data_IF_547169359786
#
_entry.id   IF_547169359786
#
_cell.length_a   1.000
_cell.length_b   1.000
_cell.length_c   1.000
_cell.angle_alpha   90.00
_cell.angle_beta   90.00
_cell.angle_gamma   90.00
#
_symmetry.space_group_name_H-M   'P 1'
#
loop_
_entity.id
_entity.type
_entity.pdbx_description
1 polymer ?
#
# COMPACT_ATOMS: atom_id res chain seq x y z
N UNK A 1 -40.94 -48.80 63.08
CA UNK A 1 -41.47 -48.68 61.39
C UNK A 1 -40.75 -47.33 60.97
N UNK A 2 -40.46 -47.52 59.47
CA UNK A 2 -39.72 -46.98 58.96
C UNK A 2 -40.56 -45.43 58.50
N UNK A 3 -39.85 -44.26 58.12
CA UNK A 3 -38.93 -43.60 57.54
C UNK A 3 -38.90 -42.09 57.58
N UNK A 4 -37.53 -41.74 57.72
CA UNK A 4 -37.00 -40.50 56.52
C UNK A 4 -37.10 -39.11 56.62
N UNK A 5 -35.86 -38.44 56.13
CA UNK A 5 -35.76 -37.45 55.91
C UNK A 5 -36.93 -36.30 54.49
N UNK A 6 -36.79 -35.23 54.58
CA UNK A 6 -37.28 -34.35 53.46
C UNK A 6 -36.57 -32.42 54.05
N UNK A 7 -35.31 -32.70 53.99
CA UNK A 7 -34.92 -31.68 53.33
C UNK A 7 -35.16 -30.39 51.83
N UNK A 8 -36.33 -29.76 52.00
CA UNK A 8 -36.45 -29.46 50.80
C UNK A 8 -36.56 -27.64 51.03
N UNK A 9 -35.47 -26.60 51.12
CA UNK A 9 -35.04 -26.51 49.41
C UNK A 9 -35.20 -24.98 49.23
N UNK A 10 -34.61 -24.13 49.70
CA UNK A 10 -34.44 -22.89 49.47
C UNK A 10 -32.67 -22.01 49.36
N UNK A 11 -32.26 -22.34 48.23
CA UNK A 11 -31.18 -21.54 47.98
C UNK A 11 -30.76 -21.71 46.89
N UNK A 12 -31.13 -20.97 45.86
CA UNK A 12 -30.91 -20.49 44.44
C UNK A 12 -31.69 -20.25 43.42
N UNK A 13 -31.66 -18.37 43.42
CA UNK A 13 -31.97 -17.63 43.07
C UNK A 13 -30.69 -17.74 41.46
N UNK A 14 -31.17 -18.53 40.41
CA UNK A 14 -30.11 -18.33 39.42
C UNK A 14 -29.49 -17.15 39.13
N UNK A 15 -28.23 -16.70 39.60
CA UNK A 15 -28.02 -15.56 38.41
C UNK A 15 -27.16 -16.38 37.38
N UNK A 16 -27.84 -16.40 36.06
CA UNK A 16 -27.05 -16.90 34.59
C UNK A 16 -27.46 -15.63 33.89
N UNK A 17 -27.24 -14.12 33.94
CA UNK A 17 -27.42 -13.54 32.67
C UNK A 17 -25.92 -12.66 32.94
N UNK A 18 -24.71 -13.27 33.06
CA UNK A 18 -23.36 -12.56 32.87
C UNK A 18 -22.52 -13.81 31.79
N UNK A 19 -22.85 -15.04 31.77
CA UNK A 19 -22.06 -15.43 31.07
C UNK A 19 -22.29 -15.22 29.29
N UNK A 20 -23.34 -14.89 29.01
CA UNK A 20 -23.31 -14.94 27.70
C UNK A 20 -22.53 -14.10 27.07
N UNK A 21 -22.10 -12.65 27.45
CA UNK A 21 -21.97 -11.97 26.97
C UNK A 21 -20.52 -11.92 26.75
N UNK A 22 -19.27 -13.24 27.26
CA UNK A 22 -18.08 -12.95 27.23
C UNK A 22 -17.48 -14.03 25.62
N UNK A 23 -18.56 -15.05 25.65
CA UNK A 23 -18.17 -16.25 24.52
C UNK A 23 -18.03 -15.22 23.03
N UNK A 24 -19.03 -14.32 22.61
CA UNK A 24 -19.14 -13.61 21.51
C UNK A 24 -17.52 -12.58 20.96
N UNK A 25 -17.15 -12.29 21.90
CA UNK A 25 -15.81 -11.44 21.65
C UNK A 25 -14.92 -12.17 21.91
N UNK A 26 -14.85 -13.75 22.84
CA UNK A 26 -13.21 -14.33 22.42
C UNK A 26 -13.29 -15.01 20.88
N UNK A 27 -14.49 -15.49 20.36
CA UNK A 27 -14.63 -16.02 19.06
C UNK A 27 -14.18 -15.29 17.81
N UNK A 28 -14.96 -13.96 17.70
CA UNK A 28 -14.62 -12.83 17.34
C UNK A 28 -13.19 -12.29 17.36
N UNK A 29 -12.55 -12.18 18.55
CA UNK A 29 -10.93 -12.07 18.18
C UNK A 29 -10.12 -13.06 18.08
N UNK A 30 -10.42 -14.56 18.20
CA UNK A 30 -9.72 -15.49 17.43
C UNK A 30 -10.10 -15.55 15.50
N UNK A 31 -10.92 -15.65 15.59
CA UNK A 31 -11.38 -15.52 14.18
C UNK A 31 -11.20 -14.41 13.56
N UNK A 32 -10.59 -12.76 14.21
CA UNK A 32 -9.88 -12.31 13.33
C UNK A 32 -8.52 -12.20 13.31
N UNK A 33 -8.18 -12.78 14.71
CA UNK A 33 -6.04 -12.81 14.68
C UNK A 33 -6.27 -13.90 13.21
N UNK A 34 -6.85 -15.09 13.39
CA UNK A 34 -6.51 -15.97 12.41
C UNK A 34 -6.77 -15.76 11.01
N UNK A 35 -7.58 -14.93 10.71
CA UNK A 35 -8.13 -14.36 9.36
C UNK A 35 -6.55 -13.44 9.07
N UNK A 36 -6.12 -12.58 10.17
CA UNK A 36 -5.04 -11.81 10.08
C UNK A 36 -3.70 -12.89 8.72
N UNK A 37 -3.60 -13.86 10.03
CA UNK A 37 -2.35 -14.57 10.41
C UNK A 37 -2.64 -15.75 8.69
N UNK A 38 -3.75 -15.58 7.95
CA UNK A 38 -3.87 -16.57 6.51
C UNK A 38 -4.27 -15.96 5.66
N UNK A 39 -4.34 -14.54 5.30
CA UNK A 39 -4.65 -13.83 4.53
C UNK A 39 -3.49 -13.41 3.67
N UNK A 40 -3.22 -14.00 2.83
CA UNK A 40 -2.38 -13.24 1.78
C UNK A 40 -3.23 -12.31 0.21
N UNK A 41 -2.40 -11.21 -0.03
CA UNK A 41 -3.15 -10.23 -1.10
C UNK A 41 -2.70 -11.11 -2.61
N UNK A 42 -3.92 -11.62 -3.05
CA UNK A 42 -3.95 -12.31 -4.53
C UNK A 42 -3.11 -11.45 -5.50
N UNK A 43 -2.85 -10.07 -5.15
CA UNK A 43 -2.12 -9.13 -5.99
C UNK A 43 -0.91 -9.04 -5.87
N UNK A 44 0.22 -10.05 -4.95
CA UNK A 44 1.43 -9.62 -4.11
C UNK A 44 2.53 -9.23 -5.15
N UNK A 45 2.41 -10.15 -6.01
CA UNK A 45 3.13 -10.29 -6.95
C UNK A 45 3.35 -9.06 -7.64
N UNK A 46 2.29 -8.07 -8.03
CA UNK A 46 2.20 -6.54 -8.50
C UNK A 46 3.10 -5.74 -7.46
N UNK A 47 3.00 -5.96 -6.23
CA UNK A 47 3.53 -5.15 -5.46
C UNK A 47 5.64 -5.10 -5.83
N UNK A 48 5.98 -6.79 -5.49
CA UNK A 48 7.44 -7.09 -6.03
C UNK A 48 7.58 -6.58 -7.47
N UNK A 49 6.88 -6.74 -8.32
CA UNK A 49 7.61 -6.47 -9.87
C UNK A 49 8.11 -4.74 -9.92
N UNK A 50 6.86 -4.43 -8.88
CA UNK A 50 6.58 -2.83 -8.96
C UNK A 50 8.32 -2.46 -8.31
N UNK A 51 8.49 -2.79 -7.56
CA UNK A 51 9.97 -2.60 -6.85
C UNK A 51 11.35 -3.19 -7.48
N UNK A 52 10.77 -3.96 -8.04
CA UNK A 52 12.20 -4.75 -9.05
C UNK A 52 12.28 -3.77 -10.28
N UNK A 53 11.30 -3.54 -11.33
CA UNK A 53 11.22 -2.76 -12.17
C UNK A 53 11.76 -1.27 -11.62
N UNK A 54 11.47 -0.66 -10.69
CA UNK A 54 11.95 0.73 -9.86
C UNK A 54 13.25 0.57 -9.38
N UNK A 55 13.72 -0.09 -8.77
CA UNK A 55 15.10 -0.42 -8.57
C UNK A 55 15.78 -0.46 -10.01
N UNK A 56 15.70 -1.21 -10.69
CA UNK A 56 16.29 -0.92 -12.03
C UNK A 56 16.35 0.06 -12.77
N UNK A 57 15.25 0.78 -12.75
CA UNK A 57 15.26 2.57 -13.37
C UNK A 57 16.07 3.13 -12.72
N UNK A 58 16.19 3.07 -11.04
CA UNK A 58 17.19 3.74 -10.60
C UNK A 58 18.81 3.54 -10.68
N UNK A 59 18.98 2.03 -10.58
CA UNK A 59 20.45 1.63 -11.25
C UNK A 59 20.83 1.79 -12.76
N UNK A 60 20.15 1.82 -13.50
CA UNK A 60 20.31 3.06 -15.09
C UNK A 60 19.99 3.88 -15.11
N UNK A 61 19.85 4.98 -14.36
CA UNK A 61 19.51 6.16 -14.20
C UNK A 61 20.93 7.08 -14.39
N UNK A 62 21.51 7.19 -14.98
CA UNK A 62 23.08 7.67 -15.02
C UNK A 62 23.36 9.28 -15.51
N UNK A 63 22.36 9.63 -15.17
CA UNK A 63 21.89 11.58 -15.65
C UNK A 63 21.11 11.62 -15.22
N UNK A 64 20.46 12.46 -15.06
CA UNK A 64 19.64 13.32 -14.25
C UNK A 64 18.91 14.18 -15.41
N UNK A 65 18.07 13.63 -16.80
CA UNK A 65 17.04 14.10 -17.53
C UNK A 65 16.95 15.34 -17.12
N UNK A 66 16.18 16.19 -18.04
CA UNK A 66 15.45 17.44 -18.21
C UNK A 66 14.00 17.44 -17.96
N UNK A 67 13.66 18.04 -17.08
CA UNK A 67 11.99 17.93 -16.33
C UNK A 67 11.04 17.48 -17.37
N UNK A 68 11.13 18.16 -18.92
CA UNK A 68 10.69 17.57 -20.21
C UNK A 68 10.62 16.19 -21.11
N UNK A 69 11.92 15.93 -20.90
CA UNK A 69 12.74 14.42 -21.09
C UNK A 69 12.42 13.04 -20.07
N UNK A 70 11.85 13.34 -18.84
CA UNK A 70 12.00 12.50 -17.78
C UNK A 70 11.52 11.09 -18.25
N UNK A 71 9.88 11.64 -18.19
CA UNK A 71 9.04 10.62 -18.89
C UNK A 71 9.63 9.60 -19.92
N UNK A 72 9.99 10.40 -21.13
CA UNK A 72 10.59 9.29 -22.56
C UNK A 72 11.66 8.80 -21.89
N UNK A 73 12.76 8.68 -20.79
CA UNK A 73 14.24 8.42 -20.05
C UNK A 73 13.66 7.39 -20.04
N UNK A 74 12.45 7.42 -18.58
CA UNK A 74 12.55 5.82 -17.99
C UNK A 74 11.73 4.92 -18.29
N UNK A 75 10.85 5.70 -19.40
CA UNK A 75 10.36 4.76 -20.44
C UNK A 75 11.07 3.86 -21.52
N UNK A 76 12.11 4.63 -21.91
CA UNK A 76 13.19 4.05 -22.99
C UNK A 76 14.22 2.77 -21.74
N UNK A 77 14.35 2.90 -20.02
CA UNK A 77 15.16 2.17 -19.37
C UNK A 77 14.51 1.08 -19.17
N UNK A 78 12.73 0.93 -18.78
CA UNK A 78 12.21 0.28 -18.79
C UNK A 78 11.53 -1.04 -20.13
N UNK A 79 11.79 -0.10 -20.88
CA UNK A 79 11.74 -0.80 -21.97
C UNK A 79 12.89 -1.49 -22.42
N UNK A 80 14.22 -1.83 -22.02
CA UNK A 80 15.18 -2.50 -21.98
C UNK A 80 14.77 -3.77 -21.39
N UNK A 81 14.33 -3.69 -20.30
CA UNK A 81 14.16 -5.13 -19.59
C UNK A 81 12.91 -5.79 -19.81
N UNK A 82 11.61 -4.75 -19.52
CA UNK A 82 10.15 -5.36 -19.78
C UNK A 82 9.65 -5.25 -20.35
N UNK A 83 9.97 -4.35 -21.64
CA UNK A 83 9.48 -4.86 -23.40
C UNK A 83 7.65 -3.84 -23.34
N UNK A 84 7.31 -2.86 -24.52
CA UNK A 84 6.57 -2.82 -24.98
C UNK A 84 5.52 -1.84 -23.30
N UNK A 85 6.56 -1.25 -22.80
CA UNK A 85 6.19 -0.32 -21.49
C UNK A 85 6.12 1.31 -22.37
N UNK A 86 4.67 1.28 -21.84
CA UNK A 86 4.37 2.81 -22.34
C UNK A 86 3.95 3.62 -21.13
N UNK A 87 4.37 4.96 -20.68
CA UNK A 87 4.13 5.88 -19.50
C UNK A 87 3.18 6.80 -20.39
N UNK A 88 2.50 6.91 -21.62
CA UNK A 88 1.87 7.47 -22.31
C UNK A 88 0.50 8.01 -21.74
N UNK A 89 -0.01 7.44 -20.86
CA UNK A 89 -1.02 6.95 -20.31
C UNK A 89 -1.10 7.87 -19.06
N UNK A 90 0.12 8.03 -18.08
CA UNK A 90 0.78 8.37 -16.97
C UNK A 90 0.43 10.28 -17.32
N UNK A 91 -0.23 10.84 -16.49
CA UNK A 91 -0.18 12.96 -16.70
C UNK A 91 0.98 12.88 -17.33
N UNK A 92 0.63 14.57 -17.14
CA UNK A 92 2.23 14.86 -17.21
C UNK A 92 1.99 15.46 -16.09
N UNK A 93 3.29 15.52 -15.54
CA UNK A 93 4.20 16.35 -14.25
C UNK A 93 4.25 17.48 -14.05
N UNK A 94 3.70 18.39 -13.34
CA UNK A 94 3.84 19.50 -13.38
C UNK A 94 5.42 19.38 -13.29
N UNK A 95 5.66 21.31 -13.62
CA UNK A 95 7.51 21.43 -14.11
C UNK A 95 8.20 21.31 -12.41
N UNK A 96 7.34 21.72 -11.73
CA UNK A 96 7.42 21.71 -10.24
C UNK A 96 6.97 20.44 -9.07
N UNK A 97 8.42 19.90 -9.03
CA UNK A 97 7.85 18.59 -8.01
C UNK A 97 6.53 18.70 -6.91
N UNK A 98 7.25 20.17 -6.41
CA UNK A 98 5.97 20.38 -5.23
C UNK A 98 4.70 20.50 -5.45
N UNK A 99 4.55 21.15 -6.63
CA UNK A 99 3.39 21.16 -7.16
C UNK A 99 2.47 20.02 -7.46
N UNK A 100 2.95 19.03 -7.32
CA UNK A 100 2.45 17.19 -7.12
C UNK A 100 1.39 17.33 -6.54
N UNK A 101 0.10 17.04 -6.60
CA UNK A 101 -1.13 16.58 -5.77
C UNK A 101 -1.76 15.72 -6.37
N UNK A 102 -1.22 14.08 -5.39
CA UNK A 102 -2.19 13.01 -5.58
C UNK A 102 -3.17 12.76 -5.45
N UNK A 103 -4.24 14.05 -4.45
CA UNK A 103 -5.20 13.79 -4.64
C UNK A 103 -5.81 14.51 -5.49
N UNK A 104 -5.35 15.19 -6.01
CA UNK A 104 -6.17 15.56 -7.16
C UNK A 104 -6.09 14.61 -8.68
N UNK A 105 -4.87 13.88 -9.22
CA UNK A 105 -4.71 13.13 -9.72
C UNK A 105 -5.41 11.49 -9.69
N UNK A 106 -5.96 11.46 -8.48
CA UNK A 106 -6.37 10.27 -8.25
C UNK A 106 -8.36 10.50 -8.61
N UNK A 107 -8.20 11.67 -8.75
CA UNK A 107 -9.80 12.15 -9.46
C UNK A 107 -10.01 11.98 -10.73
N UNK A 108 -8.98 11.84 -12.01
CA UNK A 108 -8.85 11.87 -13.16
C UNK A 108 -9.15 10.43 -13.68
N UNK A 109 -9.00 9.22 -12.48
CA UNK A 109 -9.35 8.02 -12.99
C UNK A 109 -11.05 7.48 -13.11
N UNK A 110 -11.45 6.62 -14.09
CA UNK A 110 -12.65 6.21 -14.03
C UNK A 110 -12.65 4.93 -13.38
N UNK A 111 -13.00 5.48 -11.79
CA UNK A 111 -12.88 4.47 -11.05
C UNK A 111 -14.07 4.48 -9.75
N UNK A 112 -14.31 3.74 -9.42
CA UNK A 112 -15.38 4.08 -7.87
C UNK A 112 -15.03 5.34 -7.28
N UNK A 113 -16.04 6.20 -6.52
CA UNK A 113 -16.02 6.89 -6.17
C UNK A 113 -15.34 6.59 -4.28
N UNK A 114 -15.90 5.09 -4.27
CA UNK A 114 -15.29 4.33 -2.96
C UNK A 114 -13.78 4.03 -2.66
N UNK A 115 -13.53 3.39 -4.06
CA UNK A 115 -12.32 3.62 -4.69
C UNK A 115 -11.41 4.58 -4.39
N UNK A 116 -11.82 5.87 -4.45
CA UNK A 116 -10.82 6.76 -4.48
C UNK A 116 -10.67 7.26 -3.01
N UNK A 117 -11.68 7.18 -2.71
CA UNK A 117 -11.77 7.29 -0.75
C UNK A 117 -11.04 6.37 -0.15
N UNK A 118 -10.84 5.42 -0.72
CA UNK A 118 -9.69 4.45 0.07
C UNK A 118 -8.49 4.60 -0.27
N UNK A 119 -8.20 5.07 -1.87
CA UNK A 119 -6.74 5.37 -2.05
C UNK A 119 -6.14 6.56 -1.34
N UNK A 120 -7.26 7.60 -1.58
CA UNK A 120 -6.91 8.86 -0.62
C UNK A 120 -6.41 8.82 0.77
N UNK A 121 -7.23 7.35 1.51
CA UNK A 121 -6.66 7.23 2.84
C UNK A 121 -5.42 6.52 3.28
N UNK A 122 -4.91 5.59 1.71
CA UNK A 122 -3.38 5.34 1.84
C UNK A 122 -2.87 6.45 1.97
N UNK A 123 -2.95 7.42 1.18
CA UNK A 123 -2.07 8.61 1.17
C UNK A 123 -1.77 9.45 2.29
N UNK A 124 -2.84 9.40 3.19
CA UNK A 124 -3.39 9.82 4.26
C UNK A 124 -2.25 8.93 5.59
N UNK A 125 -2.39 7.43 5.49
CA UNK A 125 -1.56 6.60 5.84
C UNK A 125 -0.04 7.09 5.96
N UNK A 126 0.64 6.98 4.64
CA UNK A 126 1.88 7.20 4.23
C UNK A 126 2.34 8.89 4.50
N UNK A 127 1.30 10.02 4.61
CA UNK A 127 1.97 10.86 5.22
C UNK A 127 2.11 10.99 6.55
N UNK A 128 1.22 10.39 7.49
CA UNK A 128 0.94 10.72 8.35
C UNK A 128 1.77 9.42 9.60
N UNK A 129 1.67 8.24 8.90
CA UNK A 129 2.66 7.25 9.89
C UNK A 129 4.13 7.76 10.61
N UNK A 130 4.46 7.23 11.62
CA UNK A 130 5.57 7.53 12.47
C UNK A 130 6.47 6.39 11.59
N UNK A 131 6.52 5.34 11.42
CA UNK A 131 7.60 4.18 11.01
C UNK A 131 6.48 3.26 9.98
N UNK A 132 7.55 2.30 9.28
CA UNK A 132 7.03 1.25 8.49
C UNK A 132 6.06 0.31 9.36
N UNK A 133 6.20 -0.10 10.46
CA UNK A 133 5.12 -1.16 11.05
C UNK A 133 3.79 -0.52 11.26
N UNK A 134 3.90 0.73 11.42
CA UNK A 134 2.04 1.08 11.48
C UNK A 134 1.72 1.37 10.06
N UNK A 135 2.22 1.32 8.73
CA UNK A 135 2.01 1.28 7.42
C UNK A 135 1.45 -0.07 7.63
N UNK A 136 2.45 -1.00 7.58
CA UNK A 136 2.24 -2.42 7.07
C UNK A 136 0.81 -3.31 7.95
N UNK A 137 0.64 -2.99 9.10
CA UNK A 137 -0.27 -3.14 10.00
C UNK A 137 -1.26 -2.79 9.15
N UNK A 138 -1.60 -1.54 8.77
CA UNK A 138 -2.62 -1.01 8.17
C UNK A 138 -2.73 -1.00 6.95
N UNK A 139 -2.08 -1.42 6.31
CA UNK A 139 -2.23 -2.27 4.80
C UNK A 139 -2.73 -3.18 4.90
N UNK A 140 -2.39 -4.53 6.14
CA UNK A 140 -2.81 -5.68 5.78
C UNK A 140 -4.30 -6.12 6.84
N UNK A 141 -4.81 -4.91 7.42
CA UNK A 141 -6.22 -4.51 8.24
C UNK A 141 -7.22 -4.19 7.22
N UNK A 142 -6.73 -3.05 6.21
CA UNK A 142 -7.08 -3.12 4.74
C UNK A 142 -7.16 -4.22 3.97
N UNK A 143 -6.46 -4.90 3.18
CA UNK A 143 -6.56 -5.62 3.11
C UNK A 143 -7.34 -6.59 2.83
N UNK A 144 -7.63 -7.41 4.68
CA UNK A 144 -8.67 -8.27 5.15
C UNK A 144 -9.79 -7.57 4.64
N UNK A 145 -10.03 -6.33 5.22
CA UNK A 145 -11.63 -6.10 4.80
C UNK A 145 -12.01 -5.51 3.50
N UNK A 146 -11.02 -4.94 2.52
CA UNK A 146 -11.27 -5.20 1.29
C UNK A 146 -12.65 -5.65 0.41
N UNK A 147 -12.76 -7.07 0.30
CA UNK A 147 -13.98 -7.85 -0.12
C UNK A 147 -14.97 -7.05 0.97
N UNK A 148 -15.15 -6.03 1.73
CA UNK A 148 -16.47 -5.72 2.70
C UNK A 148 -16.61 -4.85 1.69
N UNK A 149 -16.15 -4.01 0.91
CA UNK A 149 -15.83 -2.45 0.36
C UNK A 149 -16.17 -3.05 -1.11
N UNK A 150 -15.59 -3.72 -1.80
CA UNK A 150 -15.19 -3.75 -3.28
C UNK A 150 -15.82 -5.41 -3.24
N UNK A 151 -15.89 -5.24 -4.78
CA UNK A 151 -16.11 -6.46 -5.66
C UNK A 151 -15.88 -6.58 -7.00
N UNK A 152 -15.06 -7.55 -7.52
CA UNK A 152 -14.87 -7.52 -9.26
C UNK A 152 -13.90 -6.86 -9.45
N UNK A 153 -13.49 -5.96 -10.33
CA UNK A 153 -12.18 -5.17 -11.01
C UNK A 153 -12.10 -3.86 -9.86
N UNK A 154 -12.64 -3.72 -8.79
CA UNK A 154 -12.33 -2.49 -8.18
C UNK A 154 -11.89 -3.00 -6.85
N UNK A 155 -12.16 -4.41 -6.83
CA UNK A 155 -11.43 -5.68 -5.52
C UNK A 155 -9.85 -5.68 -6.47
N UNK A 156 -9.86 -6.03 -7.31
CA UNK A 156 -8.50 -6.32 -7.55
C UNK A 156 -7.86 -5.24 -7.93
N UNK A 157 -8.32 -3.98 -8.00
CA UNK A 157 -7.42 -2.57 -8.34
C UNK A 157 -6.91 -2.45 -6.91
N UNK A 158 -7.61 -2.42 -6.14
CA UNK A 158 -7.59 -2.32 -4.42
C UNK A 158 -6.34 -3.32 -3.97
N UNK A 159 -6.51 -4.46 -3.89
CA UNK A 159 -5.55 -5.52 -3.63
C UNK A 159 -4.04 -4.68 -4.21
N UNK A 160 -4.25 -4.83 -6.02
CA UNK A 160 -3.27 -3.82 -6.91
C UNK A 160 -2.34 -2.78 -5.79
N UNK A 161 -3.15 -1.97 -5.73
CA UNK A 161 -3.13 -0.72 -5.03
C UNK A 161 -2.02 -1.19 -3.62
N UNK A 162 -2.48 -2.30 -3.08
CA UNK A 162 -2.48 -2.15 -1.18
C UNK A 162 -1.19 -3.20 -1.25
N UNK A 163 -1.04 -3.56 -2.87
CA UNK A 163 0.37 -4.39 -2.68
C UNK A 163 1.41 -3.49 -2.90
N UNK A 164 1.22 -2.50 -4.19
CA UNK A 164 2.17 -2.07 -4.82
C UNK A 164 2.64 -0.76 -3.22
N UNK A 165 1.55 -0.35 -2.31
CA UNK A 165 1.69 0.82 -1.09
C UNK A 165 2.84 0.08 -0.24
N UNK A 166 2.24 -1.50 0.09
CA UNK A 166 2.96 -2.69 0.87
C UNK A 166 4.53 -2.47 0.41
N UNK A 167 4.91 -2.81 -0.72
CA UNK A 167 6.26 -2.85 -1.95
C UNK A 167 7.11 -1.31 -1.58
N UNK A 168 5.88 -0.19 -1.84
CA UNK A 168 7.19 0.90 -1.31
C UNK A 168 7.02 1.44 -0.68
N UNK A 169 6.31 0.76 1.05
CA UNK A 169 6.77 1.50 2.21
C UNK A 169 8.35 0.71 2.36
N UNK A 170 8.15 -0.47 2.16
CA UNK A 170 9.68 -1.30 2.45
C UNK A 170 10.66 -0.73 1.98
N UNK A 171 10.41 -0.48 0.83
CA UNK A 171 11.63 0.25 -0.78
C UNK A 171 12.03 1.40 0.11
N UNK A 172 11.04 2.33 0.01
CA UNK A 172 11.83 3.66 0.84
C UNK A 172 12.26 3.90 2.49
N UNK A 173 11.22 3.10 3.14
CA UNK A 173 11.75 3.27 4.12
C UNK A 173 13.57 3.13 5.05
N UNK A 174 13.73 3.34 6.11
CA UNK A 174 14.86 3.66 6.77
C UNK A 174 15.32 2.08 6.94
N UNK A 175 16.76 1.37 6.73
CA UNK A 175 17.18 -0.09 7.17
C UNK A 175 16.79 -0.22 8.38
N UNK A 176 16.84 0.79 9.56
CA UNK A 176 16.59 0.56 10.78
C UNK A 176 15.04 0.50 10.82
N UNK A 177 13.98 0.93 10.33
CA UNK A 177 12.88 0.26 10.42
C UNK A 177 12.61 -0.55 9.62
N UNK A 178 13.25 -1.89 9.17
CA UNK A 178 13.41 -2.20 8.30
C UNK A 178 13.25 -2.71 6.73
N UNK A 179 13.51 -1.25 6.17
CA UNK A 179 13.26 -1.22 4.84
C UNK A 179 14.43 -1.26 4.06
N UNK A 180 14.58 -0.56 2.80
CA UNK A 180 15.56 -0.94 1.82
C UNK A 180 16.20 1.00 1.41
N UNK A 181 16.17 1.28 2.03
CA UNK A 181 16.55 2.74 1.94
C UNK A 181 16.63 3.09 0.37
N UNK A 182 16.06 3.09 -0.35
CA UNK A 182 15.43 2.70 -1.98
C UNK A 182 16.55 3.61 -2.28
N UNK A 183 16.84 5.36 -1.86
CA UNK A 183 17.36 6.24 -2.77
C UNK A 183 19.29 5.99 -3.05
N UNK A 184 19.54 4.31 -2.07
CA UNK A 184 20.45 3.61 -2.29
C UNK A 184 20.81 3.81 -3.76
N UNK A 185 19.70 3.41 -4.39
CA UNK A 185 20.24 2.82 -5.70
C UNK A 185 19.98 3.70 -6.92
N UNK A 186 19.84 4.83 -6.88
CA UNK A 186 19.97 5.96 -8.03
C UNK A 186 21.71 6.01 -8.02
N UNK A 187 21.56 5.41 -9.51
CA UNK A 187 23.15 5.20 -9.97
C UNK A 187 23.68 7.06 -10.25
N UNK A 188 22.92 7.78 -10.84
CA UNK A 188 23.15 9.22 -11.34
C UNK A 188 23.83 9.98 -10.31
N UNK A 189 25.11 9.50 -10.18
CA UNK A 189 26.11 11.03 -9.67
C UNK A 189 26.39 10.52 -8.15
N UNK A 190 26.51 9.40 -7.63
CA UNK A 190 26.50 8.90 -6.12
C UNK A 190 26.01 9.46 -5.34
N UNK A 191 24.55 9.96 -5.13
CA UNK A 191 23.85 11.28 -5.05
C UNK A 191 24.49 11.02 -3.35
N UNK A 192 25.23 12.08 -2.79
CA UNK A 192 25.32 12.90 -1.48
C UNK A 192 24.39 13.85 -1.20
N UNK A 193 23.02 13.57 -1.51
CA UNK A 193 21.48 14.68 -1.06
C UNK A 193 21.42 14.06 0.14
N UNK A 194 21.57 15.32 1.13
CA UNK A 194 20.84 14.98 1.99
C UNK A 194 19.70 15.22 2.25
N UNK A 195 18.93 15.37 0.89
CA UNK A 195 17.57 15.85 0.69
C UNK A 195 17.03 14.80 1.11
N UNK A 196 15.98 14.12 1.78
CA UNK A 196 14.42 13.35 2.19
C UNK A 196 14.20 13.53 0.54
N UNK A 197 13.93 12.02 -0.17
CA UNK A 197 12.84 11.85 -0.89
C UNK A 197 11.32 11.95 0.17
N UNK A 198 10.26 12.81 -0.80
CA UNK A 198 9.17 12.68 -0.51
C UNK A 198 8.56 12.09 -0.34
N UNK A 199 8.49 10.32 -0.25
CA UNK A 199 7.97 9.12 -0.44
C UNK A 199 6.93 8.78 -0.30
N UNK A 200 5.90 9.60 0.53
CA UNK A 200 4.12 9.50 0.45
C UNK A 200 4.01 10.36 -1.08
N UNK A 201 4.46 11.49 -1.26
CA UNK A 201 4.19 11.65 -3.25
C UNK A 201 4.52 10.48 -3.91
N UNK A 202 5.63 10.05 -3.89
CA UNK A 202 5.93 8.83 -4.51
C UNK A 202 4.99 7.89 -4.68
N UNK A 203 4.41 7.85 -3.66
CA UNK A 203 3.23 6.46 -3.69
C UNK A 203 2.42 7.00 -4.06
N UNK A 204 2.07 8.42 -3.85
CA UNK A 204 0.52 9.01 -4.76
C UNK A 204 0.72 9.27 -5.96
N UNK A 205 1.82 8.89 -6.65
CA UNK A 205 1.75 8.62 -8.18
C UNK A 205 2.37 6.99 -8.32
N UNK A 206 2.33 6.29 -7.63
CA UNK A 206 2.31 4.51 -7.64
C UNK A 206 1.07 4.43 -8.62
N UNK A 207 0.62 5.07 -7.55
CA UNK A 207 -1.14 4.25 -7.32
C UNK A 207 -1.96 5.05 -8.65
N UNK A 208 -1.30 6.10 -9.15
CA UNK A 208 -1.70 6.30 -10.75
C UNK A 208 -1.15 6.00 -12.04
N UNK A 209 0.15 5.71 -11.88
CA UNK A 209 0.82 4.91 -12.52
C UNK A 209 0.40 3.80 -13.10
N UNK A 210 0.07 2.97 -12.04
CA UNK A 210 -0.85 1.79 -11.86
C UNK A 210 -2.26 1.06 -12.69
N UNK A 211 -3.12 1.81 -12.01
CA UNK A 211 -4.18 2.44 -12.98
C UNK A 211 -4.35 2.96 -14.18
N UNK A 212 -3.38 2.86 -14.55
CA UNK A 212 -2.79 3.69 -16.16
C UNK A 212 -1.95 2.42 -17.06
N UNK A 213 -1.30 1.75 -16.42
CA UNK A 213 -0.04 1.02 -16.88
C UNK A 213 0.29 -0.20 -16.15
N UNK A 214 -0.61 -0.94 -15.50
CA UNK A 214 -0.31 -1.77 -14.42
C UNK A 214 1.14 -2.05 -13.72
N UNK A 215 1.52 -3.05 -13.60
CA UNK A 215 2.56 -3.16 -12.21
C UNK A 215 3.80 -2.31 -12.93
N UNK A 216 4.02 -2.10 -13.96
CA UNK A 216 5.52 -1.68 -14.60
C UNK A 216 4.73 -0.05 -14.55
N UNK A 217 3.64 0.46 -14.77
CA UNK A 217 3.58 1.98 -15.12
C UNK A 217 3.55 2.33 -13.53
N UNK A 218 2.98 1.88 -12.56
CA UNK A 218 3.23 2.16 -11.08
C UNK A 218 4.62 2.74 -11.22
N UNK A 219 5.56 1.90 -11.01
CA UNK A 219 7.25 1.95 -11.34
C UNK A 219 7.70 2.70 -12.23
N UNK A 220 7.33 2.82 -13.30
CA UNK A 220 7.55 4.35 -14.13
C UNK A 220 7.14 5.72 -13.79
N UNK A 221 5.99 5.77 -13.18
CA UNK A 221 5.68 6.95 -12.22
C UNK A 221 6.11 6.90 -11.07
N UNK A 222 6.70 6.19 -10.02
CA UNK A 222 7.81 5.94 -8.68
C UNK A 222 8.65 6.60 -9.27
N UNK A 223 9.54 5.93 -10.61
CA UNK A 223 10.89 6.56 -10.90
C UNK A 223 10.97 8.15 -11.87
N UNK A 224 10.01 8.16 -12.56
CA UNK A 224 9.75 9.61 -13.26
C UNK A 224 9.81 10.73 -11.68
N UNK A 225 8.94 10.58 -10.61
CA UNK A 225 8.55 11.31 -9.70
C UNK A 225 9.44 11.70 -8.31
N UNK A 226 10.65 10.22 -8.71
CA UNK A 226 12.17 10.10 -8.04
C UNK A 226 13.02 11.27 -8.63
N UNK A 227 13.46 11.28 -9.61
CA UNK A 227 14.11 11.65 -10.65
C UNK A 227 13.94 13.45 -10.70
N UNK A 228 12.56 13.82 -10.63
CA UNK A 228 12.02 15.05 -10.72
C UNK A 228 12.66 15.41 -8.99
N UNK A 229 12.95 14.98 -8.00
CA UNK A 229 12.89 14.96 -7.34
C UNK A 229 14.98 15.50 -6.28
N UNK A 230 15.57 14.84 -7.40
CA UNK A 230 17.04 14.97 -7.42
C UNK A 230 17.30 16.72 -8.19
#
# INVERSE_FOLDING_TARGET
>A
MKTFFKLNGLTSIFILIVLIGCNKSQDQITKEDNLKSNFVNPKEDVGVLHNEALKYVLENTTEIPITSETKSFVEQILNEKYQNTSLSSIPAFPDNFNDLDPYVWINQFNVSEAYKVEVKKTFDLFRNANNLNEILTSIEDREIQANTIFSGSDLDLYYEHLAVARHTAIFWSPEDQGGLNGIQYVAAGRFKSTKAINWWKVLGVDCVGGCMGGAVGYAGASAISVIMQL
#
